data_IF_233120235181
#
_entry.id   IF_233120235181
#
_cell.length_a   1.000
_cell.length_b   1.000
_cell.length_c   1.000
_cell.angle_alpha   90.00
_cell.angle_beta   90.00
_cell.angle_gamma   90.00
#
_symmetry.space_group_name_H-M   'P 1'
#
loop_
_entity.id
_entity.type
_entity.pdbx_description
1 polymer ?
#
# COMPACT_ATOMS: atom_id res chain seq x y z
N UNK A 1 50.81 -74.96 -5.61
CA UNK A 1 50.15 -73.81 -5.23
C UNK A 1 48.36 -74.52 -4.96
N UNK A 2 48.30 -74.43 -3.80
CA UNK A 2 48.37 -73.56 -2.57
C UNK A 2 47.18 -74.34 -1.44
N UNK A 3 47.85 -74.41 -0.25
CA UNK A 3 47.23 -75.00 0.83
C UNK A 3 45.68 -74.45 1.36
N UNK A 4 44.90 -74.58 2.38
CA UNK A 4 44.11 -76.12 3.00
C UNK A 4 43.06 -75.80 3.91
N UNK A 5 42.67 -76.66 4.35
CA UNK A 5 41.46 -76.70 5.49
C UNK A 5 40.11 -76.12 5.51
N UNK A 6 39.70 -77.36 5.84
CA UNK A 6 38.40 -76.95 6.09
C UNK A 6 38.13 -76.69 7.81
N UNK A 7 36.86 -76.89 8.80
CA UNK A 7 35.20 -76.51 8.65
C UNK A 7 34.85 -75.93 9.48
N UNK A 8 33.36 -75.65 9.25
CA UNK A 8 32.09 -75.29 10.27
C UNK A 8 31.30 -73.92 10.42
N UNK A 9 30.04 -74.08 10.43
CA UNK A 9 28.85 -73.59 10.57
C UNK A 9 28.96 -72.01 12.27
N UNK A 10 28.06 -71.33 11.74
CA UNK A 10 27.58 -70.51 12.90
C UNK A 10 26.24 -69.77 12.23
N UNK A 11 25.52 -69.40 12.64
CA UNK A 11 24.36 -68.80 12.67
C UNK A 11 25.19 -67.09 13.17
N UNK A 12 24.55 -66.17 12.90
CA UNK A 12 25.22 -64.51 12.96
C UNK A 12 23.52 -64.27 13.50
N UNK A 13 23.17 -63.84 14.70
CA UNK A 13 22.25 -62.87 15.07
C UNK A 13 22.87 -61.64 14.73
N UNK A 14 22.29 -61.17 14.19
CA UNK A 14 22.36 -59.18 14.87
C UNK A 14 22.18 -59.26 16.02
N UNK A 15 22.91 -57.84 16.24
CA UNK A 15 22.98 -56.98 17.05
C UNK A 15 22.54 -55.34 16.83
N UNK A 16 21.81 -54.58 16.53
CA UNK A 16 21.98 -53.39 16.47
C UNK A 16 22.81 -52.41 17.51
N UNK A 17 23.60 -51.76 16.66
CA UNK A 17 24.18 -50.57 17.52
C UNK A 17 23.60 -49.49 18.08
N UNK A 18 23.82 -49.32 19.22
CA UNK A 18 22.79 -48.51 19.90
C UNK A 18 23.68 -47.05 19.62
N UNK A 19 22.99 -45.97 18.96
CA UNK A 19 23.45 -44.66 19.22
C UNK A 19 22.06 -44.03 20.01
N UNK A 20 23.52 -43.32 20.76
CA UNK A 20 22.40 -42.20 22.06
C UNK A 20 22.79 -40.97 21.66
N UNK A 21 21.31 -40.30 21.51
CA UNK A 21 20.94 -39.02 21.11
C UNK A 21 21.09 -38.48 22.98
N UNK A 22 21.95 -37.28 22.66
CA UNK A 22 21.78 -36.63 23.41
C UNK A 22 20.61 -35.53 23.30
N UNK A 23 20.06 -35.67 24.29
CA UNK A 23 18.62 -34.97 24.88
C UNK A 23 18.85 -33.08 24.58
N UNK A 24 19.04 -32.72 23.53
CA UNK A 24 18.97 -31.30 24.03
C UNK A 24 17.48 -30.67 25.00
N UNK A 25 17.57 -30.43 25.87
CA UNK A 25 16.48 -29.84 26.59
C UNK A 25 15.82 -28.60 26.09
N UNK A 26 15.20 -28.57 25.91
CA UNK A 26 14.27 -27.18 24.91
C UNK A 26 13.92 -26.26 26.30
N UNK A 27 14.62 -25.73 27.18
CA UNK A 27 14.05 -24.71 28.02
C UNK A 27 13.33 -23.62 26.89
N UNK A 28 11.90 -23.63 27.20
CA UNK A 28 10.93 -22.69 27.22
C UNK A 28 10.97 -21.68 27.82
N UNK A 29 12.35 -20.56 27.05
CA UNK A 29 12.06 -19.42 27.61
C UNK A 29 11.18 -18.14 26.69
N UNK A 30 10.20 -17.69 27.19
CA UNK A 30 8.92 -17.16 27.00
C UNK A 30 9.81 -15.89 26.47
N UNK A 31 10.82 -15.84 25.42
CA UNK A 31 11.26 -14.89 24.21
C UNK A 31 9.54 -14.90 23.40
N UNK A 32 9.19 -13.85 23.21
CA UNK A 32 8.66 -12.61 22.10
C UNK A 32 9.46 -13.01 21.19
N UNK A 33 9.57 -13.84 20.03
CA UNK A 33 10.97 -14.35 19.29
C UNK A 33 11.02 -13.36 18.50
N UNK A 34 12.09 -12.67 18.15
CA UNK A 34 12.50 -11.50 16.92
C UNK A 34 11.84 -11.64 15.95
N UNK A 35 11.30 -13.27 15.38
CA UNK A 35 11.05 -13.52 14.15
C UNK A 35 9.41 -13.05 14.18
N UNK A 36 8.74 -12.98 15.75
CA UNK A 36 7.29 -13.26 15.68
C UNK A 36 6.85 -11.28 15.26
N UNK A 37 7.66 -10.57 16.02
CA UNK A 37 7.83 -9.03 15.79
C UNK A 37 7.64 -8.88 14.18
N UNK A 38 9.25 -9.46 13.44
CA UNK A 38 8.74 -9.05 12.36
C UNK A 38 8.00 -9.45 11.24
N UNK A 39 7.15 -10.51 11.90
CA UNK A 39 6.32 -10.96 10.95
C UNK A 39 4.95 -9.98 10.96
N UNK A 40 4.42 -9.34 12.58
CA UNK A 40 3.62 -8.59 12.77
C UNK A 40 3.86 -7.51 12.22
N UNK A 41 5.11 -6.69 11.98
CA UNK A 41 5.14 -5.54 11.54
C UNK A 41 4.92 -5.23 9.86
N UNK A 42 5.28 -6.68 9.13
CA UNK A 42 5.54 -7.35 7.62
C UNK A 42 3.75 -7.07 7.30
N UNK A 43 2.93 -7.60 8.15
CA UNK A 43 1.60 -8.17 8.14
C UNK A 43 1.03 -6.55 8.51
N UNK A 44 0.90 -5.54 9.37
CA UNK A 44 1.11 -4.29 9.37
C UNK A 44 1.22 -3.31 8.25
N UNK A 45 2.54 -3.50 7.44
CA UNK A 45 2.74 -2.57 6.62
C UNK A 45 1.31 -3.27 5.37
N UNK A 46 1.29 -4.16 4.85
CA UNK A 46 0.47 -5.04 3.72
C UNK A 46 -0.85 -4.71 4.29
N UNK A 47 -1.24 -4.76 5.59
CA UNK A 47 -2.60 -4.00 5.55
C UNK A 47 -2.92 -2.17 5.27
N UNK A 48 -1.84 -1.88 6.00
CA UNK A 48 -1.76 -0.07 5.30
C UNK A 48 -1.94 -0.35 3.76
N UNK A 49 -1.16 -0.68 3.01
CA UNK A 49 -0.74 -0.68 1.75
C UNK A 49 -2.22 -0.99 1.04
N UNK A 50 -3.20 -1.91 1.60
CA UNK A 50 -4.49 -2.53 1.05
C UNK A 50 -5.70 -1.18 1.06
N UNK A 51 -5.48 -1.14 2.51
CA UNK A 51 -6.29 0.44 2.98
C UNK A 51 -6.20 1.29 2.16
N UNK A 52 -4.86 1.69 1.99
CA UNK A 52 -4.59 3.06 0.93
C UNK A 52 -4.97 2.70 -0.46
N UNK A 53 -4.30 1.19 -0.94
CA UNK A 53 -5.39 1.17 -2.07
C UNK A 53 -7.19 1.52 -2.53
N UNK A 54 -7.44 0.79 -1.39
CA UNK A 54 -8.64 0.56 -1.30
C UNK A 54 -9.34 2.38 -1.11
N UNK A 55 -9.17 3.19 -0.56
CA UNK A 55 -8.86 4.89 -0.21
C UNK A 55 -8.79 5.29 -1.51
N UNK A 56 -7.42 4.93 -2.32
CA UNK A 56 -7.61 5.45 -3.65
C UNK A 56 -9.14 5.44 -4.36
N UNK A 57 -9.40 3.87 -4.76
CA UNK A 57 -10.24 3.56 -5.03
C UNK A 57 -11.34 4.36 -4.92
N UNK A 58 -11.85 4.11 -3.78
CA UNK A 58 -12.98 5.27 -3.02
C UNK A 58 -12.53 6.82 -3.70
N UNK A 59 -11.71 7.50 -3.48
CA UNK A 59 -11.58 8.85 -3.81
C UNK A 59 -11.54 8.69 -5.60
N UNK A 60 -11.11 8.10 -5.99
CA UNK A 60 -11.50 8.32 -7.63
C UNK A 60 -13.14 7.96 -7.76
N UNK A 61 -13.55 7.18 -7.25
CA UNK A 61 -14.67 7.03 -7.30
C UNK A 61 -15.27 8.35 -7.55
N UNK A 62 -15.59 8.69 -6.24
CA UNK A 62 -16.46 10.04 -5.48
C UNK A 62 -15.79 10.93 -6.36
N UNK A 63 -14.93 11.51 -6.95
CA UNK A 63 -14.48 12.36 -7.58
C UNK A 63 -14.89 12.39 -9.10
N UNK A 64 -15.33 10.86 -9.76
CA UNK A 64 -15.53 10.77 -10.86
C UNK A 64 -17.28 11.10 -10.83
N UNK A 65 -17.99 10.75 -10.02
CA UNK A 65 -19.02 11.17 -9.49
C UNK A 65 -19.67 12.27 -9.17
N UNK A 66 -18.52 13.88 -8.69
CA UNK A 66 -18.77 14.79 -8.76
C UNK A 66 -18.44 15.49 -9.97
N UNK A 67 -17.59 14.83 -11.41
CA UNK A 67 -17.60 15.31 -12.05
C UNK A 67 -18.87 15.25 -13.30
N UNK A 68 -19.64 14.00 -13.02
CA UNK A 68 -20.54 13.54 -13.41
C UNK A 68 -21.89 14.38 -13.13
N UNK A 69 -21.92 14.84 -11.95
CA UNK A 69 -22.61 15.89 -11.48
C UNK A 69 -22.78 17.15 -12.06
N UNK A 70 -21.46 17.23 -12.06
CA UNK A 70 -20.98 18.66 -12.94
C UNK A 70 -21.52 18.88 -14.72
N UNK A 71 -21.42 18.15 -15.46
CA UNK A 71 -21.85 16.92 -16.45
C UNK A 71 -23.51 17.36 -16.97
N UNK A 72 -24.30 16.82 -15.47
CA UNK A 72 -25.22 16.71 -15.44
C UNK A 72 -26.03 18.62 -14.92
N UNK A 73 -25.19 18.97 -14.63
CA UNK A 73 -25.46 20.47 -14.17
C UNK A 73 -25.86 21.25 -15.89
N UNK A 74 -25.22 21.11 -16.40
CA UNK A 74 -24.70 21.44 -18.55
C UNK A 74 -25.70 21.02 -18.61
N UNK A 75 -26.06 19.78 -18.70
CA UNK A 75 -26.98 18.85 -19.45
C UNK A 75 -28.60 19.26 -19.04
N UNK A 76 -28.77 19.24 -17.85
CA UNK A 76 -30.59 19.73 -17.48
C UNK A 76 -30.27 21.32 -16.72
N UNK A 77 -29.33 22.57 -17.91
CA UNK A 77 -29.25 24.10 -17.61
C UNK A 77 -30.57 24.41 -17.09
N UNK A 78 -31.45 23.80 -17.56
CA UNK A 78 -33.38 24.32 -17.32
C UNK A 78 -33.90 24.37 -15.81
N UNK A 79 -33.25 23.20 -15.76
CA UNK A 79 -33.70 22.58 -14.09
C UNK A 79 -32.20 22.56 -13.36
N UNK A 80 -31.04 22.51 -13.00
CA UNK A 80 -29.94 22.16 -12.94
C UNK A 80 -29.81 21.89 -11.17
N UNK A 81 -30.71 22.24 -10.53
CA UNK A 81 -31.12 21.95 -9.00
C UNK A 81 -30.73 20.77 -8.34
N UNK A 82 -31.35 20.03 -8.84
CA UNK A 82 -31.21 18.38 -8.30
C UNK A 82 -29.21 17.92 -8.65
N UNK A 83 -29.24 18.03 -9.72
CA UNK A 83 -27.66 18.14 -10.46
C UNK A 83 -26.83 19.18 -9.30
N UNK A 84 -26.77 20.16 -8.85
CA UNK A 84 -26.14 20.55 -8.13
C UNK A 84 -26.04 20.40 -6.52
N UNK A 85 -27.67 19.78 -6.00
CA UNK A 85 -27.58 19.12 -4.82
C UNK A 85 -26.57 18.24 -4.66
N UNK A 86 -26.66 17.51 -5.88
CA UNK A 86 -26.10 15.70 -5.85
C UNK A 86 -24.26 16.50 -5.86
N UNK A 87 -24.04 16.96 -6.86
CA UNK A 87 -22.48 17.84 -7.05
C UNK A 87 -22.16 18.50 -5.05
N UNK A 88 -22.81 19.07 -4.71
CA UNK A 88 -23.06 19.24 -3.65
C UNK A 88 -22.05 18.24 -2.96
N UNK A 89 -23.02 17.03 -2.44
CA UNK A 89 -23.29 16.29 -1.78
C UNK A 89 -21.74 15.48 -1.96
N UNK A 90 -21.66 14.97 -3.28
CA UNK A 90 -20.17 14.62 -3.72
C UNK A 90 -19.32 14.96 -3.69
N UNK A 91 -19.15 16.33 -3.79
CA UNK A 91 -17.45 17.19 -3.23
C UNK A 91 -17.70 17.07 -1.82
N UNK A 92 -18.55 17.12 -0.81
CA UNK A 92 -18.22 16.36 0.28
C UNK A 92 -17.88 15.44 0.45
N UNK A 93 -18.37 14.29 0.08
CA UNK A 93 -17.68 12.97 -0.03
C UNK A 93 -16.53 12.35 -1.17
N UNK A 94 -15.77 13.53 -1.40
CA UNK A 94 -14.69 13.63 -2.17
C UNK A 94 -13.54 14.05 -1.41
N UNK A 95 -13.86 14.90 -0.51
CA UNK A 95 -13.17 15.68 0.62
C UNK A 95 -12.81 14.83 1.57
N UNK A 96 -13.97 14.35 2.47
CA UNK A 96 -14.08 13.69 3.25
C UNK A 96 -12.80 12.13 3.04
N UNK A 97 -13.21 12.00 1.99
CA UNK A 97 -12.41 10.48 1.46
C UNK A 97 -10.63 11.21 1.25
N UNK A 98 -10.73 12.22 0.98
CA UNK A 98 -9.13 12.67 0.21
C UNK A 98 -8.45 13.05 1.68
N UNK A 99 -9.10 13.82 2.48
CA UNK A 99 -8.31 13.72 3.83
C UNK A 99 -7.97 12.59 4.45
N UNK A 100 -9.14 11.53 4.62
CA UNK A 100 -8.42 10.12 5.35
C UNK A 100 -7.47 9.51 4.49
N UNK A 101 -7.66 9.45 2.82
CA UNK A 101 -6.19 8.85 2.51
C UNK A 101 -5.31 10.22 2.71
N UNK A 102 -5.14 10.71 2.84
CA UNK A 102 -3.76 11.38 3.82
C UNK A 102 -3.38 11.39 4.80
N UNK A 103 -4.60 10.99 5.70
CA UNK A 103 -4.00 10.33 7.14
C UNK A 103 -3.56 9.09 6.98
N UNK A 104 -3.43 8.51 6.16
CA UNK A 104 -3.56 6.88 5.73
C UNK A 104 -2.12 6.92 5.62
N UNK A 105 -1.92 7.70 4.69
CA UNK A 105 -0.79 7.67 3.65
C UNK A 105 0.51 8.13 4.86
N UNK A 106 0.41 9.36 5.48
CA UNK A 106 0.83 9.91 6.37
C UNK A 106 1.44 8.96 7.60
N UNK A 107 0.28 8.19 8.48
CA UNK A 107 0.22 6.95 9.18
C UNK A 107 1.78 5.77 8.75
N UNK A 108 1.37 5.60 6.91
CA UNK A 108 2.07 4.75 6.68
C UNK A 108 3.63 4.67 6.19
N UNK A 109 3.74 6.37 6.02
CA UNK A 109 5.26 6.61 6.05
C UNK A 109 6.10 6.63 7.88
N UNK A 110 5.44 6.87 8.68
CA UNK A 110 6.08 6.74 9.87
C UNK A 110 5.96 5.94 10.60
N UNK A 111 5.18 4.15 9.74
CA UNK A 111 5.68 2.85 10.12
C UNK A 111 6.63 2.66 9.03
N UNK A 112 6.60 2.87 7.98
CA UNK A 112 7.83 2.36 7.17
C UNK A 112 9.21 2.89 7.75
N UNK A 113 8.95 4.12 7.65
CA UNK A 113 10.31 5.21 8.37
C UNK A 113 11.07 3.80 9.96
N UNK A 114 9.65 4.13 10.86
CA UNK A 114 10.14 2.98 11.91
C UNK A 114 10.95 1.66 11.79
N UNK A 115 10.12 0.86 10.74
CA UNK A 115 10.88 -0.28 10.51
C UNK A 115 11.79 -0.19 9.50
N UNK A 116 12.54 0.82 8.96
CA UNK A 116 13.84 0.93 8.61
C UNK A 116 14.55 1.38 9.69
N UNK A 117 14.01 2.14 10.92
CA UNK A 117 15.26 2.45 11.58
C UNK A 117 15.39 0.88 12.62
N UNK A 118 14.20 0.15 12.75
CA UNK A 118 14.54 -1.13 13.26
C UNK A 118 15.69 -2.18 13.06
N UNK A 119 15.28 -1.89 11.31
CA UNK A 119 15.97 -2.85 10.38
C UNK A 119 17.54 -2.10 10.32
N UNK A 120 17.79 -0.79 10.76
CA UNK A 120 19.56 -0.28 10.63
C UNK A 120 20.03 -0.55 11.73
N UNK A 121 19.27 -1.13 13.48
CA UNK A 121 19.71 -0.93 14.45
C UNK A 121 19.86 -2.86 14.67
N UNK A 122 18.85 -3.37 13.46
CA UNK A 122 19.66 -5.10 13.66
C UNK A 122 20.50 -5.80 12.97
N UNK A 123 20.67 -4.81 11.63
CA UNK A 123 22.27 -4.77 10.99
C UNK A 123 23.22 -4.81 11.72
N UNK A 124 23.55 -3.34 12.58
CA UNK A 124 23.93 -3.52 13.50
C UNK A 124 25.02 -4.26 14.06
N UNK A 125 23.67 -5.32 14.69
CA UNK A 125 24.13 -6.80 15.24
C UNK A 125 24.62 -8.04 14.60
N UNK A 126 24.61 -7.54 13.15
CA UNK A 126 24.74 -8.69 12.08
C UNK A 126 26.42 -8.52 11.45
N UNK A 127 27.26 -9.39 11.01
CA UNK A 127 28.28 -9.60 10.68
C UNK A 127 28.37 -10.93 9.57
N UNK A 128 29.27 -10.22 8.65
CA UNK A 128 29.63 -10.91 7.19
C UNK A 128 28.60 -11.09 6.20
N UNK A 129 28.62 -12.02 4.92
CA UNK A 129 27.75 -12.17 4.32
C UNK A 129 26.38 -12.03 4.51
N UNK A 130 25.94 -12.33 5.89
CA UNK A 130 24.25 -11.84 5.55
C UNK A 130 23.94 -10.53 6.51
N UNK A 131 25.19 -9.82 6.92
CA UNK A 131 24.74 -8.45 7.04
C UNK A 131 24.52 -7.83 5.24
N UNK A 132 25.98 -8.34 4.67
CA UNK A 132 25.40 -7.80 3.07
C UNK A 132 24.02 -7.88 2.28
N UNK A 133 23.67 -9.19 2.58
CA UNK A 133 22.31 -9.66 2.26
C UNK A 133 21.06 -8.54 2.41
N UNK A 134 21.65 -8.69 3.79
CA UNK A 134 20.28 -8.08 4.64
C UNK A 134 20.34 -6.30 3.97
N UNK A 135 21.67 -5.80 4.19
CA UNK A 135 21.45 -4.28 3.81
C UNK A 135 21.02 -4.06 2.33
N UNK A 136 21.54 -4.97 1.48
CA UNK A 136 20.85 -4.67 0.04
C UNK A 136 19.46 -4.94 0.04
N UNK A 137 18.66 -5.61 0.70
CA UNK A 137 17.64 -5.96 0.77
C UNK A 137 16.98 -4.99 1.28
N UNK A 138 17.78 -4.14 2.26
CA UNK A 138 17.28 -2.73 3.02
C UNK A 138 17.40 -1.77 2.01
N UNK A 139 18.58 -1.49 1.49
CA UNK A 139 18.46 -0.24 0.59
C UNK A 139 17.75 -0.54 -1.01
N UNK A 140 17.00 -1.67 -1.04
CA UNK A 140 15.98 -1.87 -2.07
C UNK A 140 14.65 -1.48 -2.04
N UNK A 141 14.47 -2.09 -0.66
CA UNK A 141 13.33 -1.74 -0.14
C UNK A 141 12.83 -0.20 0.02
N UNK A 142 13.89 0.68 0.83
CA UNK A 142 14.05 1.63 0.83
C UNK A 142 13.99 2.92 0.03
N UNK A 143 14.60 2.33 -1.36
CA UNK A 143 14.84 3.13 -2.52
C UNK A 143 13.51 3.14 -3.23
N UNK A 144 12.40 2.16 -3.10
CA UNK A 144 11.35 1.60 -3.67
C UNK A 144 9.75 2.22 -2.69
N UNK A 145 10.04 2.71 -1.42
CA UNK A 145 9.49 3.58 -0.83
C UNK A 145 10.07 5.19 -0.58
N UNK A 146 11.04 5.26 -1.04
CA UNK A 146 11.12 6.91 -1.83
C UNK A 146 10.52 7.38 -2.49
N UNK A 147 10.53 6.39 -3.58
CA UNK A 147 10.15 6.68 -5.36
C UNK A 147 8.34 6.38 -5.08
N UNK A 148 8.16 5.87 -4.26
CA UNK A 148 6.25 5.64 -4.40
C UNK A 148 6.05 7.36 -2.99
N UNK A 149 6.65 7.43 -2.05
CA UNK A 149 6.70 8.78 -0.68
C UNK A 149 6.92 10.05 -2.43
N UNK A 150 7.65 10.33 -3.11
CA UNK A 150 8.02 11.32 -4.00
C UNK A 150 7.02 11.52 -4.99
N UNK A 151 6.43 10.30 -5.58
CA UNK A 151 5.21 10.79 -6.36
C UNK A 151 3.83 10.83 -5.07
N UNK A 152 3.42 10.49 -4.19
CA UNK A 152 2.28 10.83 -3.07
C UNK A 152 2.43 12.13 -3.20
N UNK A 153 3.71 12.47 -3.03
CA UNK A 153 3.63 14.42 -2.42
C UNK A 153 3.27 14.78 -3.58
N UNK A 154 3.55 14.55 -4.98
CA UNK A 154 3.27 15.53 -6.04
C UNK A 154 1.86 15.70 -6.10
N UNK A 155 1.19 13.93 -5.91
CA UNK A 155 -0.38 13.83 -6.01
C UNK A 155 -0.88 14.48 -4.94
N UNK A 156 -0.35 14.73 -3.54
CA UNK A 156 -0.85 16.02 -2.89
C UNK A 156 -1.14 16.57 -3.37
N UNK A 157 -0.41 17.66 -3.72
CA UNK A 157 -0.63 18.81 -4.55
C UNK A 157 -1.76 18.83 -5.58
N UNK A 158 -1.93 17.70 -6.09
CA UNK A 158 -2.81 18.13 -7.01
C UNK A 158 -4.17 17.83 -7.01
N UNK A 159 -4.50 16.98 -5.84
CA UNK A 159 -5.72 16.63 -4.91
C UNK A 159 -6.35 17.72 -4.31
N UNK A 160 -5.17 19.21 -3.70
CA UNK A 160 -5.68 20.27 -2.85
C UNK A 160 -6.54 20.90 -4.29
N UNK A 161 -4.89 21.14 -5.42
CA UNK A 161 -5.93 21.86 -6.55
C UNK A 161 -7.01 21.46 -6.87
N UNK A 162 -7.74 20.49 -6.95
CA UNK A 162 -9.36 19.76 -7.97
C UNK A 162 -9.83 20.16 -6.49
N UNK A 163 -9.92 20.33 -5.40
CA UNK A 163 -10.60 20.58 -4.78
C UNK A 163 -11.10 21.83 -4.52
N UNK A 164 -10.06 22.59 -4.66
CA UNK A 164 -10.09 24.43 -4.86
C UNK A 164 -10.75 24.96 -5.86
N UNK A 165 -10.31 24.21 -7.36
CA UNK A 165 -11.27 24.35 -8.41
C UNK A 165 -12.63 23.99 -8.12
N UNK A 166 -13.33 22.62 -7.65
CA UNK A 166 -14.33 22.21 -7.61
C UNK A 166 -15.08 23.10 -6.26
N UNK A 167 -14.67 23.38 -5.74
CA UNK A 167 -15.24 25.04 -4.64
C UNK A 167 -15.69 26.09 -5.31
N UNK A 168 -14.70 26.56 -5.67
CA UNK A 168 -14.94 27.58 -6.79
C UNK A 168 -16.16 27.19 -7.71
N UNK A 169 -16.37 26.24 -8.50
CA UNK A 169 -17.29 25.94 -9.31
C UNK A 169 -18.99 26.10 -8.06
N UNK A 170 -18.67 25.61 -7.36
CA UNK A 170 -19.91 25.42 -6.19
C UNK A 170 -20.28 26.69 -5.45
N UNK A 171 -19.14 27.76 -5.35
CA UNK A 171 -19.24 29.01 -4.77
C UNK A 171 -20.20 29.70 -5.55
N UNK A 172 -19.82 29.67 -7.33
CA UNK A 172 -20.63 30.59 -8.23
C UNK A 172 -21.87 30.20 -8.30
N UNK A 173 -22.03 28.51 -8.47
CA UNK A 173 -23.21 27.95 -8.81
C UNK A 173 -24.48 28.54 -7.23
N UNK A 174 -23.77 28.32 -6.35
CA UNK A 174 -24.51 28.98 -4.89
C UNK A 174 -25.36 30.30 -5.16
N UNK A 175 -24.32 31.01 -5.54
CA UNK A 175 -25.13 32.52 -5.83
C UNK A 175 -26.37 32.41 -6.85
N UNK A 176 -25.78 32.42 -7.89
CA UNK A 176 -26.61 32.46 -9.33
C UNK A 176 -27.02 31.18 -10.47
N UNK A 177 -27.28 30.24 -9.63
CA UNK A 177 -27.69 28.96 -10.34
C UNK A 177 -28.62 29.12 -11.16
N UNK A 178 -28.27 29.03 -12.45
CA UNK A 178 -29.35 29.08 -13.31
C UNK A 178 -28.80 28.79 -15.18
N UNK A 179 -29.24 28.97 -16.18
CA UNK A 179 -28.80 28.69 -17.02
C UNK A 179 -28.06 29.48 -18.25
N UNK A 180 -27.89 30.76 -17.99
CA UNK A 180 -27.18 31.97 -18.11
C UNK A 180 -25.58 31.67 -17.47
N UNK A 181 -26.27 31.61 -16.27
CA UNK A 181 -24.38 31.19 -15.44
C UNK A 181 -23.73 30.21 -15.81
N UNK A 182 -24.68 29.20 -16.01
CA UNK A 182 -23.97 27.77 -16.14
C UNK A 182 -23.03 27.88 -17.88
N UNK A 183 -23.83 28.47 -18.66
CA UNK A 183 -22.92 29.16 -19.59
C UNK A 183 -21.53 29.83 -19.87
N UNK A 184 -22.00 31.07 -18.80
CA UNK A 184 -21.07 31.88 -18.71
C UNK A 184 -19.73 30.90 -17.74
N UNK A 185 -19.71 30.21 -17.05
CA UNK A 185 -19.11 29.68 -16.15
C UNK A 185 -18.27 28.22 -16.89
N UNK A 186 -18.87 28.34 -18.18
CA UNK A 186 -18.41 27.10 -19.00
C UNK A 186 -16.98 26.41 -19.04
N UNK A 187 -16.41 27.13 -19.06
CA UNK A 187 -14.60 27.44 -19.20
C UNK A 187 -14.03 27.28 -17.47
N UNK A 188 -14.81 27.49 -17.01
CA UNK A 188 -14.22 27.18 -15.27
C UNK A 188 -14.31 25.87 -15.04
N UNK A 189 -15.74 25.76 -15.12
CA UNK A 189 -15.94 24.48 -14.85
C UNK A 189 -15.53 23.33 -15.91
N UNK A 190 -15.09 23.25 -17.16
CA UNK A 190 -14.24 22.68 -17.76
C UNK A 190 -12.79 21.95 -17.18
N UNK A 191 -12.50 23.29 -16.84
CA UNK A 191 -10.79 23.77 -16.11
C UNK A 191 -10.83 22.52 -14.72
N UNK A 192 -12.12 22.62 -14.04
CA UNK A 192 -12.03 22.03 -12.72
C UNK A 192 -12.28 20.40 -13.34
N UNK A 193 -13.17 20.22 -14.14
CA UNK A 193 -13.56 18.64 -14.74
C UNK A 193 -12.01 18.21 -14.98
N UNK A 194 -10.74 18.98 -15.78
CA UNK A 194 -10.13 18.64 -16.20
C UNK A 194 -8.66 18.03 -14.87
N UNK A 195 -8.82 19.37 -13.98
CA UNK A 195 -8.39 18.59 -12.96
C UNK A 195 -8.21 17.38 -12.18
N UNK A 196 -9.67 17.48 -11.71
CA UNK A 196 -10.17 16.42 -11.50
C UNK A 196 -9.57 14.93 -12.48
N UNK A 197 -10.09 14.79 -13.31
CA UNK A 197 -9.25 14.06 -14.48
C UNK A 197 -7.80 13.98 -14.43
N UNK A 198 -6.92 14.42 -14.50
CA UNK A 198 -5.29 14.51 -14.21
C UNK A 198 -5.32 14.20 -12.88
N UNK A 199 -6.19 14.51 -11.86
CA UNK A 199 -6.19 13.44 -9.82
C UNK A 199 -6.37 12.02 -9.87
N UNK A 200 -7.49 12.02 -11.15
CA UNK A 200 -8.18 10.65 -11.05
C UNK A 200 -7.09 9.76 -11.87
N UNK A 201 -5.94 10.40 -12.43
CA UNK A 201 -5.03 9.25 -13.95
C UNK A 201 -3.81 9.30 -13.02
N UNK A 202 -3.47 10.49 -11.83
CA UNK A 202 -2.18 10.04 -11.02
C UNK A 202 -2.59 9.31 -9.84
N UNK A 203 -3.80 8.88 -9.00
CA UNK A 203 -3.96 8.01 -8.35
C UNK A 203 -4.44 6.67 -9.08
N UNK A 204 -4.63 6.79 -9.85
CA UNK A 204 -4.42 5.12 -10.27
C UNK A 204 -2.92 4.42 -10.77
N UNK A 205 -2.23 5.50 -11.14
CA UNK A 205 -0.33 5.28 -11.26
C UNK A 205 -0.21 4.86 -9.95
N UNK A 206 -0.52 5.71 -8.90
CA UNK A 206 -0.20 5.54 -7.66
C UNK A 206 -0.69 4.49 -7.11
N UNK A 207 -2.01 4.14 -7.47
CA UNK A 207 -2.59 2.52 -6.75
C UNK A 207 -1.87 1.27 -7.82
N UNK A 208 -0.74 1.21 -8.77
CA UNK A 208 -0.45 0.52 -9.23
C UNK A 208 1.16 -0.11 -8.40
N UNK A 209 1.97 1.13 -7.87
CA UNK A 209 2.87 1.53 -7.49
C UNK A 209 2.81 0.81 -6.04
N UNK A 210 1.46 1.12 -5.03
CA UNK A 210 1.04 0.84 -3.84
C UNK A 210 0.93 -1.10 -4.60
N UNK A 211 0.17 -1.40 -5.30
CA UNK A 211 0.50 -2.91 -5.63
C UNK A 211 1.93 -3.34 -5.85
N UNK A 212 2.67 -3.12 -6.31
CA UNK A 212 4.08 -3.05 -6.46
C UNK A 212 4.66 -3.42 -4.88
N UNK A 213 4.61 -2.39 -3.93
CA UNK A 213 5.18 -2.38 -3.23
C UNK A 213 4.59 -3.17 -1.74
N UNK A 214 3.34 -3.69 -2.39
CA UNK A 214 2.75 -4.55 -1.15
C UNK A 214 2.99 -5.96 -1.96
N UNK A 215 3.56 -6.37 -3.23
CA UNK A 215 4.08 -7.45 -3.62
C UNK A 215 5.47 -7.97 -3.01
N UNK A 216 6.35 -7.03 -2.77
CA UNK A 216 7.57 -6.41 -2.56
C UNK A 216 7.89 -6.71 -1.35
N UNK A 217 6.66 -6.43 -0.17
CA UNK A 217 6.58 -6.42 1.19
C UNK A 217 5.62 -7.77 1.77
N UNK A 218 5.37 -8.19 1.08
CA UNK A 218 4.40 -9.45 1.12
C UNK A 218 5.38 -11.27 1.83
N UNK A 219 5.41 -11.62 2.69
CA UNK A 219 5.98 -12.49 2.89
C UNK A 219 5.50 -13.83 1.97
N UNK A 220 6.43 -14.01 0.79
CA UNK A 220 6.99 -15.03 -0.05
C UNK A 220 6.59 -16.06 0.97
N UNK A 221 5.16 -16.41 1.06
CA UNK A 221 5.34 -18.22 0.68
C UNK A 221 5.88 -19.04 0.23
N UNK A 222 6.54 -19.97 1.02
CA UNK A 222 7.57 -21.27 -0.11
C UNK A 222 6.50 -21.39 -0.70
N UNK A 223 6.44 -22.06 -1.70
CA UNK A 223 5.74 -22.88 -2.34
C UNK A 223 6.16 -24.18 -2.13
N UNK A 224 4.73 -24.56 -1.23
CA UNK A 224 4.83 -26.06 -0.73
C UNK A 224 4.89 -27.33 -1.88
#
# INVERSE_FOLDING_TARGET
MLFASRPKSGNYIHPMYKFLIPTVALFLISSSLPAQETAEKAREMTSNLEKIEGLIGKTVKELREAVDQLNRIAAEADKPRDAYEDYTDQLKDYQDVQETLSDRIDHFRKIADQRFKDWESDLAKMEGDLKNISQERMNKAKKQYEEVDKKVRTIGAKLTKAVVKLREVQTYFTTELNAASIQAASKVTDAAKKSADDVIQALEEMKKDYAQLKADTSESKPKE
#
